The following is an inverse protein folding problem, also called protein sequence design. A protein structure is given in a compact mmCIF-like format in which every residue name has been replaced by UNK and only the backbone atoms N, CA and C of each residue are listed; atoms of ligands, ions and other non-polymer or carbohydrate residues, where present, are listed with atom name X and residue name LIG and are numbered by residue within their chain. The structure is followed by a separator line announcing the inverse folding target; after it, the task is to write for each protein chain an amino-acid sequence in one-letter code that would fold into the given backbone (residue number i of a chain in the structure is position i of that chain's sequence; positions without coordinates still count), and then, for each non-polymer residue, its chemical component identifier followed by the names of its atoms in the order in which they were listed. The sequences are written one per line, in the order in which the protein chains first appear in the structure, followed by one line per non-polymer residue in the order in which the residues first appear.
data_IF_832219053098
#
_entry.id   IF_832219053098
#
_cell.length_a   1.000
_cell.length_b   1.000
_cell.length_c   1.000
_cell.angle_alpha   90.00
_cell.angle_beta   90.00
_cell.angle_gamma   90.00
#
_symmetry.space_group_name_H-M   'P 1'
#
loop_
_entity.id
_entity.type
_entity.pdbx_description
1 polymer ?
#
# COMPACT_ATOMS: atom_id res chain seq x y z
N UNK A 1 -9.35 14.51 -6.31
CA UNK A 1 -8.69 15.04 -4.94
C UNK A 1 -7.67 13.83 -5.09
N UNK A 2 -6.25 14.24 -4.95
CA UNK A 2 -5.61 13.39 -4.69
C UNK A 2 -5.06 12.73 -3.26
N UNK A 3 -5.26 11.48 -3.05
CA UNK A 3 -5.04 11.03 -1.63
C UNK A 3 -4.15 10.92 -1.28
N UNK A 4 -3.60 11.35 -0.29
CA UNK A 4 -1.89 10.70 0.47
C UNK A 4 -2.42 9.74 1.36
N UNK A 5 -0.99 8.77 1.11
CA UNK A 5 -0.74 7.52 1.52
C UNK A 5 0.02 7.83 3.01
N UNK A 6 -0.72 7.33 3.99
CA UNK A 6 -0.02 7.05 5.19
C UNK A 6 1.40 7.46 5.18
N UNK A 7 2.32 7.23 4.31
CA UNK A 7 3.34 6.88 5.09
C UNK A 7 4.19 8.56 3.70
N UNK A 8 3.03 9.50 4.08
CA UNK A 8 3.58 10.71 3.04
C UNK A 8 3.35 11.12 1.73
N UNK A 9 3.42 10.31 1.18
CA UNK A 9 3.37 9.76 -0.44
C UNK A 9 2.23 10.37 -0.78
N UNK A 10 2.15 11.17 -2.02
CA UNK A 10 1.28 11.64 -2.78
C UNK A 10 0.72 10.44 -3.82
N UNK A 11 -0.47 10.19 -3.94
CA UNK A 11 -1.09 9.24 -4.36
C UNK A 11 -1.72 10.32 -5.99
N UNK A 12 -1.11 9.59 -6.85
CA UNK A 12 -1.47 11.39 -7.62
C UNK A 12 -2.14 10.37 -8.36
N UNK A 13 -2.31 9.22 -8.79
CA UNK A 13 -3.11 8.63 -10.08
C UNK A 13 -4.32 7.74 -9.53
N UNK A 14 -5.63 8.00 -9.81
CA UNK A 14 -6.56 7.01 -9.26
C UNK A 14 -6.87 5.70 -9.74
N UNK A 15 -6.03 5.00 -10.84
CA UNK A 15 -5.25 4.50 -11.10
C UNK A 15 -4.24 3.52 -10.57
N UNK A 16 -3.57 4.40 -10.03
CA UNK A 16 -2.77 3.88 -8.76
C UNK A 16 -3.43 3.76 -7.14
N UNK A 17 -4.42 4.50 -7.33
CA UNK A 17 -4.99 4.57 -5.95
C UNK A 17 -5.68 2.87 -5.47
N UNK A 18 -4.38 2.43 -4.91
CA UNK A 18 -4.61 0.82 -4.40
C UNK A 18 -5.06 1.29 -3.06
N UNK A 19 -6.47 1.11 -2.75
CA UNK A 19 -7.63 1.17 -1.64
C UNK A 19 -7.19 -0.11 -0.88
N UNK A 20 -6.48 -0.23 0.05
CA UNK A 20 -6.58 -1.00 1.25
C UNK A 20 -8.27 -1.83 0.71
N UNK A 21 -7.97 -2.61 1.08
CA UNK A 21 -9.86 -3.67 0.81
C UNK A 21 -9.60 -3.61 2.49
N UNK A 22 -8.96 -3.59 3.65
CA UNK A 22 -9.41 -4.21 4.77
C UNK A 22 -9.83 -2.77 5.72
N UNK A 23 -9.51 -1.67 5.38
CA UNK A 23 -9.85 -0.66 6.07
C UNK A 23 -10.38 0.71 4.97
N UNK A 24 -10.16 0.60 3.86
CA UNK A 24 -10.44 1.87 3.23
C UNK A 24 -8.83 2.62 2.12
N UNK A 25 -8.29 2.83 3.34
CA UNK A 25 -7.59 4.07 3.51
C UNK A 25 -6.26 3.71 1.86
N UNK A 26 -6.03 4.98 1.39
CA UNK A 26 -5.21 5.17 -0.01
C UNK A 26 -4.07 4.88 0.41
N UNK A 27 -3.55 4.20 -0.70
CA UNK A 27 -2.19 3.74 -0.61
C UNK A 27 -1.58 3.61 -1.60
N UNK A 28 -0.03 4.24 -1.77
CA UNK A 28 0.45 4.26 -3.04
C UNK A 28 1.29 3.10 -3.34
N UNK A 29 1.52 3.10 -4.35
CA UNK A 29 2.41 1.44 -5.12
C UNK A 29 3.30 0.98 -4.58
N UNK A 30 4.12 2.15 -3.59
CA UNK A 30 5.45 1.72 -2.94
C UNK A 30 4.84 0.78 -1.97
N UNK A 31 3.59 1.90 -1.17
CA UNK A 31 3.01 0.56 0.38
C UNK A 31 1.73 -0.16 -0.12
N UNK A 32 0.93 -0.22 -1.13
CA UNK A 32 0.70 -1.31 -1.49
C UNK A 32 1.24 -2.84 -1.51
N UNK A 33 0.32 -3.58 -0.46
CA UNK A 33 0.57 -5.01 -0.47
C UNK A 33 -0.52 -5.69 -1.29
N UNK A 34 0.05 -6.53 -2.17
CA UNK A 34 -0.67 -7.38 -3.13
C UNK A 34 -0.93 -8.77 -2.01
N UNK A 35 -1.76 -9.15 -1.23
CA UNK A 35 -1.52 -10.41 -0.93
C UNK A 35 -2.49 -11.32 -1.72
N UNK A 36 -2.91 -12.60 -2.43
CA UNK A 36 -3.52 -13.45 -3.07
C UNK A 36 -4.27 -12.61 -3.77
N UNK A 37 -3.94 -11.56 -5.17
CA UNK A 37 -4.28 -10.79 -6.17
C UNK A 37 -5.26 -9.77 -5.43
N UNK A 38 -5.30 -9.47 -3.99
CA UNK A 38 -5.67 -8.43 -3.10
C UNK A 38 -4.98 -6.91 -2.68
N UNK A 39 -5.22 -5.79 -2.35
CA UNK A 39 -4.43 -5.23 -2.19
C UNK A 39 -4.72 -4.52 -0.81
N UNK A 40 -3.70 -4.56 0.18
CA UNK A 40 -3.74 -3.94 1.62
C UNK A 40 -2.27 -3.00 1.64
N UNK A 41 -2.93 -2.21 2.49
CA UNK A 41 -1.39 -1.60 3.34
C UNK A 41 -0.35 -1.82 4.03
N UNK A 42 0.60 -1.50 3.98
CA UNK A 42 1.45 -2.32 4.74
C UNK A 42 0.79 -2.76 6.46
N UNK A 43 0.32 -1.29 6.88
CA UNK A 43 0.24 -1.63 8.25
C UNK A 43 -0.85 -3.10 8.34
N UNK A 44 -2.14 -3.32 7.70
CA UNK A 44 -3.21 -4.14 7.36
C UNK A 44 -2.17 -5.35 7.01
N UNK A 45 -1.49 -5.77 6.09
CA UNK A 45 -0.82 -7.01 5.58
C UNK A 45 0.09 -7.14 7.18
N UNK A 46 0.95 -6.49 8.27
CA UNK A 46 1.73 -6.91 9.27
C UNK A 46 0.61 -7.74 10.07
N UNK A 47 -0.33 -7.02 10.21
CA UNK A 47 -1.44 -7.70 11.10
C UNK A 47 -2.16 -8.74 10.34
N UNK A 48 -2.06 -9.70 9.07
CA UNK A 48 -2.62 -10.20 8.09
C UNK A 48 -1.23 -11.25 8.30
N UNK A 49 0.00 -11.09 7.96
CA UNK A 49 1.00 -11.94 8.05
C UNK A 49 2.20 -12.51 9.18
N UNK A 50 1.53 -11.61 10.23
CA UNK A 50 2.04 -11.89 11.59
C UNK A 50 3.43 -12.00 11.36
N UNK A 51 3.94 -11.33 10.33
CA UNK A 51 5.51 -11.29 9.95
C UNK A 51 6.29 -9.82 9.43
N UNK A 52 6.95 -9.25 9.93
CA UNK A 52 7.56 -7.89 10.31
C UNK A 52 7.77 -7.60 8.76
N UNK A 53 7.19 -6.41 7.38
CA UNK A 53 6.88 -6.47 6.31
C UNK A 53 8.16 -5.82 6.34
N UNK A 54 9.28 -6.36 4.74
CA UNK A 54 9.91 -5.77 4.93
C UNK A 54 9.67 -4.35 3.39
N UNK A 55 9.24 -3.69 3.39
CA UNK A 55 8.43 -3.19 1.87
C UNK A 55 9.76 -3.51 0.94
N UNK A 56 9.90 -3.94 -0.29
CA UNK A 56 10.41 -4.55 -0.89
C UNK A 56 11.31 -2.98 -1.57
N UNK A 57 12.40 -2.70 -1.19
CA UNK A 57 12.66 -1.30 -1.53
C UNK A 57 12.41 -1.13 -3.46
N UNK A 58 12.02 0.26 -4.06
CA UNK A 58 11.78 -0.03 -5.85
C UNK A 58 13.52 0.10 -6.14
N UNK A 59 13.46 -0.87 -6.98
CA UNK A 59 14.30 -1.47 -7.69
C UNK A 59 14.94 -0.19 -8.45
N UNK A 60 15.80 0.50 -8.04
CA UNK A 60 16.41 2.10 -8.85
C UNK A 60 17.10 1.31 -9.93
N UNK A 61 16.56 1.68 -11.34
CA UNK A 61 17.06 1.48 -12.34
C UNK A 61 17.76 2.59 -12.53
#
# INVERSE_FOLDING_TARGET
MAGQCRCGSEVRFAFEQLGCIACGAPCCSACAYQLESTHYCGRCAENLLELPWAPSAPARI
#
